data_IF_094580921843
#
_entry.id   IF_094580921843
#
_cell.length_a   1.000
_cell.length_b   1.000
_cell.length_c   1.000
_cell.angle_alpha   90.00
_cell.angle_beta   90.00
_cell.angle_gamma   90.00
#
_symmetry.space_group_name_H-M   'P 1'
#
loop_
_entity.id
_entity.type
_entity.pdbx_description
1 polymer ?
#
# COMPACT_ATOMS: atom_id res chain seq x y z
N UNK A 1 12.39 -58.52 8.96
CA UNK A 1 14.17 -58.17 8.80
C UNK A 1 14.21 -57.10 7.33
N UNK A 2 14.24 -56.55 7.29
CA UNK A 2 14.75 -55.12 6.13
C UNK A 2 13.60 -55.33 4.84
N UNK A 3 13.71 -53.39 5.08
CA UNK A 3 13.91 -52.62 3.86
C UNK A 3 12.98 -52.19 2.46
N UNK A 4 12.43 -51.76 2.85
CA UNK A 4 12.11 -50.10 1.60
C UNK A 4 12.98 -50.52 0.29
N UNK A 5 11.84 -50.39 -0.90
CA UNK A 5 11.90 -48.84 -1.65
C UNK A 5 11.46 -48.80 -2.96
N UNK A 6 10.05 -47.76 -3.29
CA UNK A 6 10.54 -47.29 -4.63
C UNK A 6 9.26 -47.66 -5.66
N UNK A 7 8.43 -46.96 -6.07
CA UNK A 7 7.39 -46.46 -6.86
C UNK A 7 8.13 -46.13 -8.32
N UNK A 8 7.60 -46.62 -9.41
CA UNK A 8 7.59 -45.13 -10.12
C UNK A 8 6.43 -45.74 -11.68
N UNK A 9 5.45 -44.66 -11.50
CA UNK A 9 4.89 -44.14 -13.08
C UNK A 9 4.55 -43.06 -12.80
N UNK A 10 4.89 -41.90 -13.75
CA UNK A 10 4.61 -42.19 -15.31
C UNK A 10 3.81 -42.21 -15.86
N UNK A 11 3.26 -40.88 -16.74
CA UNK A 11 2.66 -40.75 -17.76
C UNK A 11 1.96 -39.22 -17.56
N UNK A 12 2.28 -38.05 -18.24
CA UNK A 12 2.84 -38.03 -19.58
C UNK A 12 1.51 -37.55 -20.99
N UNK A 13 1.60 -36.06 -20.87
CA UNK A 13 0.59 -35.54 -22.32
C UNK A 13 -0.38 -35.36 -22.31
N UNK A 14 -1.41 -34.73 -23.49
CA UNK A 14 -1.20 -33.98 -24.21
C UNK A 14 -1.55 -32.10 -24.67
N UNK A 15 -0.88 -31.76 -25.18
CA UNK A 15 -1.80 -30.70 -26.10
C UNK A 15 -2.66 -30.86 -27.30
N UNK A 16 -3.62 -29.55 -26.81
CA UNK A 16 -3.55 -29.13 -28.44
C UNK A 16 -4.98 -28.20 -28.27
N UNK A 17 -4.43 -26.43 -29.14
CA UNK A 17 -4.58 -25.95 -30.16
C UNK A 17 -6.09 -25.14 -29.96
N UNK A 18 -5.61 -23.29 -30.58
CA UNK A 18 -6.26 -22.81 -31.32
C UNK A 18 -7.17 -23.04 -32.22
N UNK A 19 -8.42 -22.09 -32.03
CA UNK A 19 -9.21 -21.48 -33.21
C UNK A 19 -10.53 -20.69 -32.32
N UNK A 20 -10.32 -19.78 -32.71
CA UNK A 20 -11.88 -18.66 -32.71
C UNK A 20 -12.72 -19.30 -34.01
N UNK A 21 -13.80 -18.75 -33.97
CA UNK A 21 -14.47 -17.70 -34.24
C UNK A 21 -16.00 -16.88 -33.64
N UNK A 22 -15.90 -15.90 -34.14
CA UNK A 22 -16.97 -15.28 -34.34
C UNK A 22 -18.35 -15.73 -33.54
N UNK A 23 -19.03 -14.58 -32.72
CA UNK A 23 -20.42 -13.90 -32.86
C UNK A 23 -20.30 -12.57 -32.78
N UNK A 24 -21.11 -11.57 -33.69
CA UNK A 24 -20.84 -10.16 -33.77
C UNK A 24 -21.86 -9.48 -33.53
N UNK A 25 -22.18 -7.79 -32.61
CA UNK A 25 -22.90 -7.89 -32.87
C UNK A 25 -22.90 -6.01 -32.43
N UNK A 26 -22.55 -5.28 -33.61
CA UNK A 26 -23.02 -3.91 -33.04
C UNK A 26 -21.91 -2.83 -32.13
N UNK A 27 -21.19 -1.93 -32.93
CA UNK A 27 -21.52 -0.16 -33.31
C UNK A 27 -20.40 0.01 -34.14
N UNK A 28 -21.03 0.46 -35.59
CA UNK A 28 -20.28 0.72 -36.50
C UNK A 28 -19.72 2.13 -36.33
N UNK A 29 -18.19 2.71 -36.19
CA UNK A 29 -18.22 4.18 -36.50
C UNK A 29 -16.74 4.07 -37.11
N UNK A 30 -16.84 4.49 -38.46
CA UNK A 30 -15.95 4.91 -39.73
C UNK A 30 -15.08 5.89 -39.14
N UNK A 31 -13.36 6.00 -39.19
CA UNK A 31 -13.01 6.57 -40.33
C UNK A 31 -11.11 6.11 -40.37
N UNK A 32 -11.15 6.12 -41.86
CA UNK A 32 -9.82 6.33 -42.28
C UNK A 32 -8.59 6.30 -41.87
N UNK A 33 -7.80 5.51 -42.90
CA UNK A 33 -6.74 5.01 -42.79
C UNK A 33 -5.73 6.22 -44.13
N UNK A 34 -4.74 6.63 -43.65
CA UNK A 34 -3.39 6.90 -44.85
C UNK A 34 -1.97 6.94 -43.95
N UNK A 35 -1.18 5.99 -44.19
CA UNK A 35 0.06 6.01 -44.68
C UNK A 35 1.06 7.20 -44.67
N UNK A 36 2.61 7.13 -44.07
CA UNK A 36 3.92 7.34 -44.79
C UNK A 36 4.67 6.76 -43.44
N UNK A 37 6.32 6.59 -44.86
CA UNK A 37 6.99 5.70 -44.03
C UNK A 37 8.44 6.67 -43.47
N UNK A 38 9.41 5.48 -42.77
CA UNK A 38 10.48 5.86 -42.15
C UNK A 38 11.48 6.77 -41.89
N UNK A 39 12.14 6.50 -41.40
CA UNK A 39 13.69 7.15 -41.28
C UNK A 39 14.05 7.53 -39.73
N UNK A 40 15.05 6.95 -39.27
CA UNK A 40 16.45 7.85 -39.00
C UNK A 40 16.41 8.20 -37.28
N UNK A 41 17.82 7.92 -36.34
CA UNK A 41 18.41 8.40 -35.03
C UNK A 41 18.22 10.03 -34.75
N UNK A 42 17.33 10.03 -33.47
CA UNK A 42 18.00 11.79 -32.98
C UNK A 42 18.37 11.12 -31.57
N UNK A 43 19.52 12.06 -31.11
CA UNK A 43 20.33 12.05 -29.97
C UNK A 43 18.78 12.68 -29.11
N UNK A 44 19.07 12.16 -28.13
CA UNK A 44 18.29 13.05 -26.72
C UNK A 44 18.78 14.50 -26.31
N UNK A 45 18.37 15.29 -26.71
CA UNK A 45 18.51 16.56 -26.47
C UNK A 45 17.45 17.59 -26.36
N UNK A 46 16.96 17.49 -25.25
CA UNK A 46 15.12 18.30 -24.90
C UNK A 46 14.56 17.95 -23.78
N UNK A 47 14.74 17.90 -22.14
CA UNK A 47 14.16 18.60 -20.92
C UNK A 47 12.96 19.78 -21.82
N UNK A 48 11.83 19.02 -22.47
CA UNK A 48 10.90 19.83 -22.67
C UNK A 48 9.89 20.00 -21.17
N UNK A 49 9.50 20.83 -20.89
CA UNK A 49 8.53 20.68 -19.74
C UNK A 49 7.52 19.58 -20.39
N UNK A 50 7.19 18.78 -18.71
CA UNK A 50 6.33 17.57 -19.42
C UNK A 50 4.50 18.77 -19.08
N UNK A 51 4.02 18.76 -20.05
CA UNK A 51 2.85 19.80 -20.39
C UNK A 51 1.77 18.00 -20.60
N UNK A 52 1.11 17.66 -19.81
CA UNK A 52 0.35 16.75 -19.95
C UNK A 52 -1.19 17.21 -21.00
N UNK A 53 -1.14 17.09 -22.17
CA UNK A 53 -2.01 17.44 -23.04
C UNK A 53 -3.44 16.74 -22.86
N UNK A 54 -4.36 16.98 -21.65
CA UNK A 54 -5.64 16.87 -21.69
C UNK A 54 -6.44 17.61 -23.00
N UNK A 55 -7.51 17.04 -23.63
CA UNK A 55 -8.57 17.72 -24.63
C UNK A 55 -9.23 18.29 -23.97
N UNK A 56 -8.81 19.97 -23.85
CA UNK A 56 -9.32 21.33 -23.12
C UNK A 56 -10.57 21.24 -24.22
N UNK A 57 -11.83 21.45 -23.90
CA UNK A 57 -12.81 22.16 -24.54
C UNK A 57 -13.04 22.95 -22.90
N UNK A 58 -13.30 23.84 -23.47
CA UNK A 58 -13.74 25.28 -22.93
C UNK A 58 -12.24 25.76 -21.53
N UNK A 59 -11.75 27.06 -22.11
CA UNK A 59 -10.92 27.71 -21.63
C UNK A 59 -11.36 27.97 -20.05
N UNK A 60 -10.96 27.65 -19.10
CA UNK A 60 -10.39 27.65 -17.82
C UNK A 60 -9.21 28.72 -18.01
N UNK A 61 -9.56 29.95 -16.85
CA UNK A 61 -8.64 30.58 -16.78
C UNK A 61 -7.45 30.37 -15.72
N UNK A 62 -6.48 30.04 -16.28
CA UNK A 62 -5.28 29.74 -15.48
C UNK A 62 -5.16 30.74 -13.99
N UNK A 63 -5.48 30.69 -12.82
CA UNK A 63 -4.95 32.02 -12.02
C UNK A 63 -3.44 32.37 -11.78
N UNK A 64 -3.41 33.50 -12.20
CA UNK A 64 -2.03 34.26 -11.81
C UNK A 64 -1.67 34.98 -10.82
N UNK A 65 -2.01 34.30 -9.41
CA UNK A 65 -1.81 34.45 -8.40
C UNK A 65 -1.41 33.10 -7.93
N UNK A 66 -0.69 32.88 -6.79
CA UNK A 66 -0.25 31.81 -6.06
C UNK A 66 -1.46 31.12 -4.77
N UNK A 67 -1.48 30.17 -4.92
CA UNK A 67 -2.88 29.62 -4.07
C UNK A 67 -2.20 30.40 -2.87
N UNK A 68 -3.64 29.91 -1.89
CA UNK A 68 -3.28 30.17 -0.36
C UNK A 68 -2.32 29.21 0.23
N UNK A 69 -1.46 30.42 1.20
CA UNK A 69 -0.88 29.34 2.01
C UNK A 69 -0.91 28.76 3.32
N UNK A 70 -0.79 27.04 3.13
CA UNK A 70 -0.85 26.68 4.56
C UNK A 70 -0.17 26.77 5.65
N UNK A 71 -0.59 26.45 6.98
CA UNK A 71 0.56 26.15 8.03
C UNK A 71 1.92 25.84 7.90
N UNK A 72 1.32 24.30 6.84
CA UNK A 72 2.40 23.18 6.71
C UNK A 72 3.24 23.65 5.32
N UNK A 73 2.94 24.27 4.11
CA UNK A 73 3.69 24.65 3.41
C UNK A 73 4.28 25.74 4.01
N UNK A 74 4.15 26.97 4.85
CA UNK A 74 5.33 27.66 5.21
C UNK A 74 6.54 27.25 5.96
N UNK A 75 6.33 25.96 6.74
CA UNK A 75 6.91 25.51 7.51
C UNK A 75 8.02 24.56 6.39
N UNK A 76 7.47 24.06 5.33
CA UNK A 76 8.33 23.24 4.14
C UNK A 76 8.85 24.00 3.06
N UNK A 77 8.29 25.62 2.90
CA UNK A 77 9.44 26.81 2.42
C UNK A 77 10.26 27.07 3.26
N UNK A 78 10.17 27.08 4.82
CA UNK A 78 11.18 27.42 6.13
C UNK A 78 12.23 26.33 5.78
N UNK A 79 11.90 25.42 5.68
CA UNK A 79 12.93 23.96 5.67
C UNK A 79 13.53 24.08 4.04
N UNK A 80 13.02 24.13 3.01
CA UNK A 80 13.76 24.48 1.63
C UNK A 80 14.95 25.23 1.88
N UNK A 81 14.31 26.48 2.32
CA UNK A 81 15.42 27.71 2.50
C UNK A 81 16.77 27.55 3.68
N UNK A 82 16.15 26.47 4.22
CA UNK A 82 17.58 26.26 5.25
C UNK A 82 18.11 25.51 5.13
N UNK A 83 18.01 24.38 4.44
CA UNK A 83 18.58 22.88 4.29
C UNK A 83 18.83 22.69 2.14
N UNK A 84 18.27 23.20 1.93
CA UNK A 84 18.12 22.96 -0.12
C UNK A 84 16.28 22.27 0.10
N UNK A 85 16.36 21.48 -1.57
CA UNK A 85 15.14 21.03 -1.90
C UNK A 85 15.21 19.91 -0.91
N UNK A 86 14.11 19.41 -0.90
CA UNK A 86 13.15 17.85 -0.22
C UNK A 86 13.51 16.98 -0.98
N UNK A 87 13.94 15.61 -0.73
CA UNK A 87 13.62 14.44 -0.96
C UNK A 87 11.67 14.79 -1.39
N UNK A 88 11.31 13.54 -2.07
CA UNK A 88 9.95 13.26 -2.32
C UNK A 88 9.69 12.45 -0.77
N UNK A 89 10.74 11.62 -0.46
CA UNK A 89 10.32 11.23 0.71
C UNK A 89 9.93 12.22 2.00
N UNK A 90 10.91 12.78 1.91
CA UNK A 90 11.02 14.06 3.32
C UNK A 90 9.64 14.78 3.20
N UNK A 91 9.46 14.89 2.01
CA UNK A 91 8.09 16.10 1.67
C UNK A 91 6.68 14.62 2.00
N UNK A 92 6.79 13.67 1.40
CA UNK A 92 5.20 12.46 1.85
C UNK A 92 5.15 12.34 3.11
N UNK A 93 6.21 12.25 3.87
CA UNK A 93 6.57 12.25 5.36
C UNK A 93 6.01 13.27 6.33
N UNK A 94 6.36 14.22 5.96
CA UNK A 94 5.74 16.03 6.32
C UNK A 94 4.58 15.99 6.24
N UNK A 95 4.26 15.61 4.87
CA UNK A 95 2.38 16.00 4.43
C UNK A 95 1.52 15.14 4.76
N UNK A 96 1.86 13.61 5.15
CA UNK A 96 0.97 12.89 5.87
C UNK A 96 1.22 12.53 7.36
N UNK A 97 2.48 12.75 8.09
CA UNK A 97 2.52 12.47 9.60
C UNK A 97 3.08 13.55 10.05
N UNK A 98 3.59 15.04 9.31
CA UNK A 98 3.28 16.00 10.70
C UNK A 98 2.61 15.70 12.12
N UNK A 99 3.48 16.54 12.84
CA UNK A 99 2.29 15.75 14.54
C UNK A 99 1.39 17.35 14.48
N UNK A 100 1.50 18.63 13.92
CA UNK A 100 0.59 19.64 13.92
C UNK A 100 -0.05 19.96 13.04
N UNK A 101 0.15 19.56 11.42
CA UNK A 101 -0.50 19.87 10.16
C UNK A 101 -0.05 18.37 9.40
N UNK A 102 0.18 17.41 9.35
CA UNK A 102 -0.39 16.35 8.60
C UNK A 102 -1.70 15.95 8.26
N UNK A 103 -1.50 15.26 6.99
CA UNK A 103 -2.79 14.57 6.76
C UNK A 103 -3.34 13.96 7.58
N UNK A 104 -2.67 12.64 8.54
CA UNK A 104 -3.33 11.63 9.43
C UNK A 104 -3.38 12.54 10.80
N UNK A 105 -2.58 13.42 11.10
CA UNK A 105 -2.41 13.82 12.45
C UNK A 105 -2.93 15.26 12.56
N UNK A 106 -3.66 15.87 11.48
CA UNK A 106 -4.87 17.24 11.84
C UNK A 106 -6.08 16.90 12.19
N UNK A 107 -6.63 15.63 12.74
CA UNK A 107 -8.02 15.34 13.45
C UNK A 107 -9.27 15.68 12.45
N UNK A 108 -9.00 15.74 10.97
CA UNK A 108 -10.14 15.56 10.13
C UNK A 108 -10.90 14.26 10.33
N UNK A 109 -12.44 14.40 9.85
CA UNK A 109 -12.91 13.30 10.25
C UNK A 109 -12.82 12.48 8.39
N UNK A 110 -11.30 11.86 8.18
CA UNK A 110 -10.85 11.63 7.27
C UNK A 110 -11.42 10.04 6.18
N UNK A 111 -12.35 9.08 6.90
CA UNK A 111 -12.78 8.23 6.38
C UNK A 111 -14.66 7.94 6.33
N UNK A 112 -14.68 7.50 5.42
CA UNK A 112 -16.17 7.24 5.52
C UNK A 112 -17.09 8.42 4.04
N UNK A 113 -18.16 7.95 3.41
CA UNK A 113 -18.81 8.79 2.67
C UNK A 113 -18.98 9.99 3.02
N UNK A 114 -18.28 10.56 3.72
CA UNK A 114 -18.32 12.35 3.91
C UNK A 114 -16.27 12.30 4.24
N UNK A 115 -15.73 11.41 4.48
CA UNK A 115 -14.71 11.94 4.10
C UNK A 115 -13.62 11.55 2.89
N UNK A 116 -12.28 11.80 2.52
CA UNK A 116 -11.55 11.65 1.18
C UNK A 116 -11.50 9.80 0.96
N UNK A 117 -12.04 9.14 1.80
CA UNK A 117 -11.43 7.43 1.45
C UNK A 117 -12.45 6.78 1.70
N UNK A 118 -12.48 5.86 0.86
CA UNK A 118 -13.50 4.65 0.59
C UNK A 118 -12.80 3.37 0.94
N UNK A 119 -12.13 3.09 1.58
CA UNK A 119 -11.22 1.36 1.38
C UNK A 119 -12.07 0.58 1.21
N UNK A 120 -11.44 -0.32 0.41
CA UNK A 120 -11.98 -2.02 -0.22
C UNK A 120 -13.20 -2.76 0.89
N UNK A 121 -12.24 -2.52 2.87
CA UNK A 121 -13.59 -3.16 3.73
C UNK A 121 -14.64 -1.90 3.41
N UNK A 122 -14.20 -0.75 3.69
CA UNK A 122 -15.80 0.29 3.70
C UNK A 122 -16.66 0.49 2.44
N UNK A 123 -16.50 -0.32 1.15
CA UNK A 123 -17.39 -0.27 -0.29
C UNK A 123 -18.08 -1.58 0.01
N UNK A 124 -17.54 -3.15 0.58
CA UNK A 124 -18.29 -3.66 0.66
C UNK A 124 -17.59 -4.71 1.81
N UNK A 125 -19.16 -5.19 2.89
CA UNK A 125 -18.60 -6.34 3.95
C UNK A 125 -18.36 -7.71 2.98
N UNK A 126 -18.36 -7.85 1.94
CA UNK A 126 -17.88 -9.49 1.21
C UNK A 126 -16.31 -9.59 1.34
N UNK A 127 -15.60 -8.13 1.16
CA UNK A 127 -13.90 -8.28 1.36
C UNK A 127 -13.69 -8.54 2.35
N UNK A 128 -13.81 -7.84 3.74
CA UNK A 128 -13.46 -8.80 4.92
C UNK A 128 -13.92 -9.90 4.99
N UNK A 129 -15.19 -10.86 4.52
CA UNK A 129 -15.36 -11.61 5.11
C UNK A 129 -14.72 -12.94 4.38
N UNK A 130 -14.45 -12.34 2.67
CA UNK A 130 -13.83 -13.19 2.23
C UNK A 130 -12.21 -13.38 2.09
N UNK A 131 -11.45 -12.18 3.22
CA UNK A 131 -10.39 -12.55 3.56
C UNK A 131 -10.29 -13.05 4.58
N UNK A 132 -11.48 -12.86 5.81
CA UNK A 132 -11.49 -13.68 6.90
C UNK A 132 -11.60 -15.55 6.40
N UNK A 133 -12.21 -15.93 5.48
CA UNK A 133 -11.87 -17.04 4.78
C UNK A 133 -10.91 -17.79 4.61
N UNK A 134 -10.23 -16.11 4.01
CA UNK A 134 -8.53 -16.67 3.49
C UNK A 134 -7.77 -16.68 5.01
N UNK A 135 -8.25 -16.38 5.78
CA UNK A 135 -7.14 -16.34 6.86
C UNK A 135 -7.70 -17.92 7.51
N UNK A 136 -8.90 -17.74 8.03
CA UNK A 136 -9.00 -19.54 8.36
C UNK A 136 -8.72 -21.14 7.45
N UNK A 137 -9.18 -20.56 6.16
CA UNK A 137 -7.96 -21.42 5.30
C UNK A 137 -7.23 -21.93 5.10
N UNK A 138 -5.39 -21.09 5.26
CA UNK A 138 -4.17 -20.63 5.31
C UNK A 138 -4.13 -21.32 6.98
N UNK A 139 -4.41 -20.88 8.04
CA UNK A 139 -4.36 -21.58 9.55
C UNK A 139 -4.76 -22.73 9.64
N UNK A 140 -5.74 -23.08 9.30
CA UNK A 140 -6.02 -24.46 9.21
C UNK A 140 -5.32 -25.38 8.39
N UNK A 141 -4.67 -25.47 7.09
CA UNK A 141 -3.60 -25.93 6.52
C UNK A 141 -2.66 -25.96 7.05
N UNK A 142 -2.29 -25.05 7.82
CA UNK A 142 -0.56 -24.95 8.74
C UNK A 142 -0.52 -25.99 9.80
N UNK A 143 -2.26 -26.85 9.95
CA UNK A 143 -2.54 -27.43 11.56
C UNK A 143 -2.81 -26.82 12.70
N UNK A 144 -3.75 -25.49 11.95
CA UNK A 144 -4.44 -24.80 13.06
C UNK A 144 -3.10 -24.23 14.30
N UNK A 145 -2.33 -23.73 14.62
CA UNK A 145 -1.36 -23.38 15.65
C UNK A 145 -2.11 -22.86 16.61
N UNK A 146 -2.00 -22.68 17.90
CA UNK A 146 -2.24 -21.99 18.80
C UNK A 146 -1.38 -21.53 20.00
N UNK A 147 -1.02 -20.00 20.45
CA UNK A 147 -3.16 -19.42 20.39
C UNK A 147 -2.52 -18.53 18.78
N UNK A 148 -3.48 -18.11 18.24
CA UNK A 148 -3.21 -17.52 16.80
C UNK A 148 -3.55 -16.11 16.95
N UNK A 149 -2.16 -14.88 16.74
CA UNK A 149 -2.33 -14.20 16.54
C UNK A 149 -2.82 -13.55 15.28
N UNK A 150 -3.41 -12.31 15.28
CA UNK A 150 -3.62 -11.49 14.19
C UNK A 150 -3.08 -10.49 14.95
N UNK A 151 -2.31 -9.62 13.60
CA UNK A 151 -1.85 -8.50 13.51
C UNK A 151 -2.53 -7.97 12.51
N UNK A 152 -2.40 -6.52 12.40
CA UNK A 152 -3.28 -6.05 10.99
C UNK A 152 -2.33 -4.31 11.43
N UNK A 153 -1.93 -4.17 10.40
CA UNK A 153 -1.04 -3.38 10.19
C UNK A 153 -1.90 -1.92 9.45
N UNK A 154 -2.11 -0.68 10.74
CA UNK A 154 -2.82 0.81 9.92
C UNK A 154 -4.28 0.16 9.57
N UNK A 155 -5.09 -0.60 10.18
CA UNK A 155 -6.48 -1.22 10.67
C UNK A 155 -7.43 -0.11 10.05
N UNK A 156 -7.34 0.88 10.13
CA UNK A 156 -8.07 2.30 10.17
C UNK A 156 -9.09 2.06 11.14
N UNK A 157 -10.11 1.94 10.34
CA UNK A 157 -11.13 2.11 11.66
C UNK A 157 -11.88 0.79 12.05
N UNK A 158 -10.87 -0.19 12.02
CA UNK A 158 -10.89 -1.59 12.38
C UNK A 158 -12.26 -2.49 11.90
N UNK A 159 -12.71 -1.75 10.38
CA UNK A 159 -14.15 -2.86 9.70
C UNK A 159 -13.34 -4.47 9.40
N UNK A 160 -11.51 -4.39 8.72
CA UNK A 160 -11.44 -5.53 8.17
C UNK A 160 -11.46 -6.48 9.32
N UNK A 161 -10.93 -6.20 10.23
CA UNK A 161 -10.54 -7.18 11.17
C UNK A 161 -11.89 -7.38 11.96
N UNK A 162 -12.70 -6.31 12.40
CA UNK A 162 -14.17 -7.17 13.22
C UNK A 162 -15.19 -8.14 11.95
N UNK A 163 -14.72 -7.89 10.55
CA UNK A 163 -15.62 -9.06 9.33
C UNK A 163 -15.02 -10.00 9.41
N UNK A 164 -13.47 -10.30 9.61
CA UNK A 164 -12.62 -11.45 10.40
C UNK A 164 -12.70 -12.32 11.03
N UNK A 165 -13.16 -11.16 12.32
CA UNK A 165 -13.48 -12.03 13.64
C UNK A 165 -15.09 -12.60 13.43
N UNK A 166 -15.81 -11.91 12.93
CA UNK A 166 -17.47 -12.75 12.53
C UNK A 166 -17.24 -13.85 11.97
N UNK A 167 -16.33 -13.93 10.94
CA UNK A 167 -16.50 -15.32 10.16
C UNK A 167 -15.25 -15.95 11.05
N UNK A 168 -14.14 -15.92 11.78
CA UNK A 168 -13.68 -16.46 12.72
C UNK A 168 -14.75 -17.34 14.32
N UNK A 169 -15.53 -16.85 14.45
CA UNK A 169 -16.45 -16.93 15.31
C UNK A 169 -17.27 -18.12 14.53
N UNK A 170 -17.97 -17.74 13.10
CA UNK A 170 -18.44 -18.77 12.97
C UNK A 170 -17.91 -20.19 13.09
N UNK A 171 -16.71 -20.25 12.63
CA UNK A 171 -16.03 -21.70 12.55
C UNK A 171 -15.56 -21.84 13.98
N UNK A 172 -15.64 -21.24 15.30
CA UNK A 172 -15.91 -21.40 16.24
C UNK A 172 -14.45 -21.24 17.14
N UNK A 173 -13.89 -20.34 16.30
CA UNK A 173 -12.65 -19.79 16.70
C UNK A 173 -12.25 -18.25 17.45
N UNK A 174 -12.89 -18.47 18.72
CA UNK A 174 -13.10 -17.19 19.70
C UNK A 174 -12.39 -17.22 20.96
N UNK A 175 -12.71 -16.44 21.98
CA UNK A 175 -11.86 -16.34 23.02
C UNK A 175 -10.32 -16.34 23.28
N UNK A 176 -9.95 -16.59 24.38
CA UNK A 176 -8.59 -16.74 24.49
C UNK A 176 -7.65 -16.99 23.81
N UNK A 177 -7.63 -18.34 22.81
CA UNK A 177 -6.90 -18.45 22.37
C UNK A 177 -6.83 -18.00 20.60
N UNK A 178 -7.21 -16.85 20.53
CA UNK A 178 -7.07 -15.47 19.37
C UNK A 178 -7.25 -14.13 20.28
N UNK A 179 -6.00 -13.69 19.33
CA UNK A 179 -5.50 -12.29 20.06
C UNK A 179 -5.75 -11.50 19.37
N UNK A 180 -5.99 -10.39 19.06
CA UNK A 180 -5.80 -9.36 18.26
C UNK A 180 -5.12 -7.92 18.05
N UNK A 181 -4.00 -7.92 17.34
CA UNK A 181 -2.96 -6.92 17.51
C UNK A 181 -2.92 -5.85 16.58
N UNK A 182 -2.96 -4.88 17.11
CA UNK A 182 -3.02 -3.43 15.94
C UNK A 182 -1.89 -2.67 15.97
N UNK A 183 -1.43 -2.14 14.81
CA UNK A 183 -0.10 -1.61 14.82
C UNK A 183 -0.97 -0.02 14.34
N UNK A 184 -0.58 0.97 15.55
CA UNK A 184 -1.67 2.06 15.36
C UNK A 184 -0.60 2.99 15.83
N UNK A 185 -0.79 4.09 15.04
CA UNK A 185 -0.19 5.86 15.47
C UNK A 185 -0.99 6.70 15.95
N UNK A 186 -2.45 6.77 15.17
CA UNK A 186 -3.65 7.46 15.81
C UNK A 186 -4.33 7.28 16.97
N UNK A 187 -4.03 7.78 18.18
CA UNK A 187 -4.62 7.87 19.34
C UNK A 187 -6.43 8.19 18.88
N UNK A 188 -6.96 8.51 18.52
CA UNK A 188 -8.48 9.11 17.50
C UNK A 188 -8.74 7.64 17.07
N UNK A 189 -8.14 7.09 15.79
CA UNK A 189 -8.56 6.04 15.18
C UNK A 189 -8.43 4.34 16.62
N UNK A 190 -7.66 4.91 17.21
CA UNK A 190 -7.37 3.41 18.30
C UNK A 190 -8.86 3.17 19.06
N UNK A 191 -9.14 4.79 19.15
CA UNK A 191 -10.21 4.99 20.17
C UNK A 191 -11.62 4.25 19.19
N UNK A 192 -11.86 4.97 18.14
CA UNK A 192 -12.76 4.04 16.88
C UNK A 192 -12.59 2.72 16.41
N UNK A 193 -11.79 2.24 16.68
CA UNK A 193 -11.84 0.89 16.47
C UNK A 193 -12.05 0.39 17.70
N UNK A 194 -11.96 0.51 19.30
CA UNK A 194 -12.10 -0.12 20.09
C UNK A 194 -14.04 0.25 20.15
N UNK A 195 -13.94 0.99 20.14
CA UNK A 195 -15.70 0.96 19.93
C UNK A 195 -16.20 0.29 19.35
N UNK A 196 -15.70 -0.20 18.20
CA UNK A 196 -16.37 -0.89 16.73
C UNK A 196 -15.87 -2.39 17.12
N UNK A 197 -15.08 -2.26 17.74
CA UNK A 197 -14.47 -4.06 17.98
C UNK A 197 -15.16 -4.82 19.97
N UNK A 198 -15.05 -3.50 20.39
CA UNK A 198 -15.39 -4.35 21.88
C UNK A 198 -16.52 -3.41 22.63
N UNK A 199 -17.14 -2.74 21.47
CA UNK A 199 -18.76 -1.64 22.10
C UNK A 199 -18.98 -1.00 22.99
N UNK A 200 -17.93 -0.88 23.94
CA UNK A 200 -18.30 -0.67 25.42
C UNK A 200 -16.67 0.18 25.53
N UNK A 201 -16.24 1.63 24.93
CA UNK A 201 -14.73 1.82 25.69
C UNK A 201 -14.66 1.50 26.57
N UNK A 202 -13.65 0.76 27.53
CA UNK A 202 -12.80 0.84 28.64
C UNK A 202 -12.03 1.13 28.82
N UNK A 203 -11.98 2.33 29.21
CA UNK A 203 -10.53 3.21 29.45
C UNK A 203 -9.62 2.40 31.14
N UNK A 204 -9.68 1.41 30.81
CA UNK A 204 -8.18 0.88 31.90
C UNK A 204 -6.82 2.00 31.64
N UNK A 205 -6.81 2.62 32.28
CA UNK A 205 -5.71 3.67 32.42
C UNK A 205 -4.50 3.12 33.57
N UNK A 206 -4.34 1.77 33.49
CA UNK A 206 -4.11 0.90 34.42
C UNK A 206 -2.51 0.49 34.17
N UNK A 207 -1.55 0.84 34.82
CA UNK A 207 -0.06 0.33 34.87
C UNK A 207 0.87 0.35 33.15
N UNK A 208 1.40 1.69 33.06
CA UNK A 208 2.26 2.37 32.38
C UNK A 208 3.54 1.42 32.35
N UNK A 209 3.67 0.80 33.25
CA UNK A 209 5.25 0.32 33.50
C UNK A 209 5.94 -0.79 33.20
N UNK A 210 5.23 -1.55 32.37
CA UNK A 210 5.53 -2.97 31.61
C UNK A 210 5.24 -3.47 30.59
N UNK A 211 3.80 -2.61 29.98
CA UNK A 211 3.90 -3.53 28.25
C UNK A 211 4.39 -2.84 27.24
N UNK A 212 4.70 -3.21 26.79
CA UNK A 212 4.91 -2.88 25.27
C UNK A 212 3.86 -2.30 24.20
N UNK A 213 2.59 -2.45 24.56
CA UNK A 213 1.08 -1.73 24.41
C UNK A 213 0.92 -0.47 24.67
N UNK A 214 0.28 0.49 24.30
CA UNK A 214 -0.22 1.75 24.99
C UNK A 214 -1.85 1.36 25.19
N UNK A 215 -2.29 0.85 24.76
CA UNK A 215 -3.86 -0.04 24.89
C UNK A 215 -4.43 -1.40 24.69
N UNK A 216 -5.08 -1.34 25.55
CA UNK A 216 -5.73 -3.08 25.19
C UNK A 216 -7.02 -2.90 26.01
N UNK A 217 -7.66 -4.22 24.89
CA UNK A 217 -9.24 -3.64 25.54
C UNK A 217 -9.85 -5.39 25.38
N UNK A 218 -11.28 -5.86 25.40
CA UNK A 218 -11.29 -7.03 24.67
C UNK A 218 -12.39 -7.17 24.00
N UNK A 219 -12.69 -7.68 23.15
CA UNK A 219 -13.16 -7.79 21.33
C UNK A 219 -14.76 -8.34 22.67
N UNK A 220 -16.27 -8.19 21.86
CA UNK A 220 -17.16 -8.36 22.06
C UNK A 220 -17.49 -10.18 21.84
N UNK A 221 -16.57 -10.86 21.03
CA UNK A 221 -15.91 -12.27 20.73
C UNK A 221 -15.41 -12.91 22.06
N UNK A 222 -14.92 -11.83 23.24
CA UNK A 222 -13.91 -12.52 24.29
C UNK A 222 -12.79 -12.36 23.86
N UNK A 223 -12.05 -12.31 23.07
CA UNK A 223 -10.61 -12.55 22.40
C UNK A 223 -9.73 -11.06 22.85
N UNK A 224 -9.21 -10.76 23.40
CA UNK A 224 -8.01 -9.69 23.83
C UNK A 224 -7.86 -8.99 22.80
N UNK A 225 -7.43 -7.70 22.67
CA UNK A 225 -6.83 -6.69 21.46
C UNK A 225 -6.31 -5.95 22.04
N UNK A 226 -5.00 -5.29 21.64
CA UNK A 226 -3.77 -5.11 21.83
C UNK A 226 -3.46 -3.91 20.76
N UNK A 227 -3.22 -2.17 21.32
CA UNK A 227 -2.22 -1.64 20.38
C UNK A 227 -1.07 -1.01 20.25
N UNK A 228 -0.20 -0.94 19.19
CA UNK A 228 1.11 -0.95 19.34
C UNK A 228 1.46 0.19 18.34
N UNK A 229 2.62 1.15 18.64
CA UNK A 229 3.03 1.98 17.79
C UNK A 229 3.87 1.42 16.58
N UNK A 230 4.09 0.24 16.61
CA UNK A 230 5.21 -0.20 16.08
C UNK A 230 4.88 -1.70 16.03
N UNK A 231 5.78 -2.67 14.89
CA UNK A 231 5.40 -4.39 14.50
C UNK A 231 6.39 -4.69 15.46
N UNK A 232 7.29 -4.38 15.95
CA UNK A 232 8.57 -4.65 17.18
C UNK A 232 8.30 -5.10 18.46
N UNK A 233 6.83 -4.39 18.69
CA UNK A 233 6.36 -3.99 20.14
C UNK A 233 5.38 -5.43 20.19
N UNK A 234 5.11 -6.13 18.83
CA UNK A 234 3.73 -7.14 19.12
C UNK A 234 4.37 -8.26 19.77
N UNK A 235 4.45 -9.39 20.49
CA UNK A 235 4.83 -10.11 21.04
C UNK A 235 5.05 -11.39 20.40
N UNK A 236 5.83 -12.12 20.02
CA UNK A 236 6.54 -13.15 19.37
C UNK A 236 5.71 -14.49 19.42
N UNK A 237 4.93 -14.90 18.36
CA UNK A 237 4.43 -16.21 18.49
C UNK A 237 4.07 -16.40 16.96
N UNK A 238 3.37 -17.32 16.55
CA UNK A 238 2.61 -17.80 15.16
C UNK A 238 1.72 -16.84 15.02
N UNK A 239 1.55 -15.91 14.21
CA UNK A 239 1.11 -14.47 13.84
C UNK A 239 0.73 -14.52 12.30
N UNK A 240 -0.95 -14.28 12.02
CA UNK A 240 -1.40 -13.83 10.42
C UNK A 240 -1.15 -12.53 10.79
N UNK A 241 -0.39 -11.74 9.73
CA UNK A 241 -0.32 -10.50 9.30
C UNK A 241 -1.47 -9.64 8.34
N UNK A 242 -1.59 -8.76 8.58
CA UNK A 242 -2.73 -8.01 7.66
C UNK A 242 -1.98 -6.46 7.50
N UNK A 243 -1.97 -6.06 6.04
CA UNK A 243 -1.68 -4.77 5.72
C UNK A 243 -3.08 -4.37 4.90
N UNK A 244 -3.83 -4.23 4.75
CA UNK A 244 -4.54 -3.37 3.53
C UNK A 244 -4.40 -2.03 3.39
N UNK A 245 -3.93 -1.43 2.01
CA UNK A 245 -4.26 -0.12 1.89
C UNK A 245 -3.24 0.69 2.85
N UNK A 246 -1.65 0.39 3.08
CA UNK A 246 -1.03 0.43 4.34
C UNK A 246 0.09 0.97 3.66
N UNK A 247 0.98 0.32 2.56
CA UNK A 247 2.32 0.33 1.74
C UNK A 247 2.43 1.53 0.90
N UNK A 248 1.23 1.59 -0.02
CA UNK A 248 0.90 2.69 -0.87
C UNK A 248 1.70 4.29 0.01
N UNK A 249 1.04 4.49 1.06
CA UNK A 249 1.20 5.69 1.87
C UNK A 249 2.58 5.67 2.66
N UNK A 250 3.23 4.71 2.77
CA UNK A 250 4.98 4.94 3.18
C UNK A 250 5.52 6.03 2.32
N UNK A 251 6.23 6.67 2.58
CA UNK A 251 6.88 7.62 2.26
C UNK A 251 8.01 7.15 0.94
N UNK A 252 8.30 7.74 0.08
CA UNK A 252 9.04 6.83 -0.99
C UNK A 252 10.16 7.87 -1.75
N UNK A 253 11.52 7.58 -2.45
CA UNK A 253 12.06 8.30 -3.11
C UNK A 253 11.92 8.00 -4.58
N UNK A 254 12.01 9.20 -5.00
CA UNK A 254 11.50 9.85 -6.71
C UNK A 254 13.05 9.21 -7.53
N UNK A 255 13.31 8.25 -8.15
CA UNK A 255 14.55 8.70 -8.98
C UNK A 255 14.63 8.79 -10.43
N UNK A 256 15.01 9.46 -11.32
CA UNK A 256 15.15 9.25 -13.19
C UNK A 256 16.34 9.32 -13.54
N UNK A 257 16.70 8.58 -14.33
CA UNK A 257 17.71 8.06 -14.94
C UNK A 257 17.84 9.24 -16.20
N UNK A 258 19.13 9.75 -16.35
CA UNK A 258 19.71 11.55 -17.25
C UNK A 258 20.98 10.99 -17.60
N UNK A 259 21.28 11.63 -19.04
CA UNK A 259 22.23 11.79 -19.96
C UNK A 259 23.59 11.61 -19.26
N UNK A 260 23.35 12.07 -17.88
CA UNK A 260 24.46 12.32 -16.46
C UNK A 260 24.31 11.35 -15.89
N UNK A 261 23.49 9.54 -15.92
CA UNK A 261 23.08 9.15 -14.47
C UNK A 261 22.14 9.40 -13.66
N UNK A 262 22.18 8.42 -13.07
CA UNK A 262 20.90 8.16 -12.26
C UNK A 262 20.73 9.99 -11.16
N UNK A 263 19.63 10.17 -11.06
CA UNK A 263 19.46 11.74 -10.68
C UNK A 263 18.17 11.41 -9.40
N UNK A 264 17.98 12.47 -8.53
CA UNK A 264 16.67 12.20 -7.11
C UNK A 264 15.83 12.96 -7.99
N UNK A 265 14.34 13.34 -7.87
CA UNK A 265 13.71 14.34 -8.24
C UNK A 265 13.30 14.40 -6.14
N UNK A 266 13.09 15.91 -6.55
CA UNK A 266 13.22 16.49 -5.11
C UNK A 266 12.66 17.91 -5.13
N UNK A 267 12.05 18.62 -4.16
CA UNK A 267 10.76 19.25 -3.94
C UNK A 267 11.55 20.42 -3.69
N UNK A 268 10.89 21.66 -4.90
CA UNK A 268 12.22 22.97 -4.21
C UNK A 268 10.87 23.84 -4.22
N UNK A 269 11.16 25.46 -3.91
CA UNK A 269 10.40 26.59 -3.94
C UNK A 269 10.48 26.66 -5.66
N UNK A 270 8.72 27.13 -5.62
CA UNK A 270 8.32 27.90 -7.10
C UNK A 270 8.14 29.13 -6.60
N UNK A 271 9.56 29.98 -7.03
CA UNK A 271 9.45 31.42 -7.17
C UNK A 271 8.93 31.91 -8.41
N UNK A 272 8.30 31.26 -10.17
CA UNK A 272 7.47 31.63 -10.75
C UNK A 272 6.15 32.40 -10.31
N UNK A 273 5.49 33.13 -11.39
CA UNK A 273 4.39 34.39 -11.14
C UNK A 273 3.16 32.76 -11.06
N UNK A 274 3.27 31.70 -11.42
CA UNK A 274 2.43 30.97 -11.32
C UNK A 274 1.14 30.55 -10.10
N UNK A 275 0.61 29.42 -10.02
CA UNK A 275 -0.47 29.31 -9.22
C UNK A 275 0.18 28.11 -8.13
N UNK A 276 1.12 27.87 -8.32
CA UNK A 276 2.04 26.39 -7.36
C UNK A 276 3.02 27.07 -6.68
N UNK A 277 3.05 26.99 -5.41
CA UNK A 277 4.85 27.30 -4.37
C UNK A 277 5.48 26.43 -4.81
N UNK A 278 5.55 24.76 -4.97
CA UNK A 278 6.30 24.09 -5.14
C UNK A 278 6.25 23.94 -6.39
N UNK A 279 7.65 22.73 -6.73
CA UNK A 279 7.90 22.64 -7.95
C UNK A 279 8.84 21.24 -8.15
N UNK A 280 8.89 20.47 -8.64
CA UNK A 280 10.17 19.17 -9.10
C UNK A 280 11.33 19.96 -9.64
N UNK A 281 12.35 19.05 -9.15
CA UNK A 281 13.52 19.79 -9.08
C UNK A 281 14.78 18.45 -9.00
N UNK A 282 15.57 18.06 -10.17
CA UNK A 282 16.26 16.90 -10.42
C UNK A 282 17.54 17.64 -9.52
N UNK A 283 18.38 16.62 -8.09
CA UNK A 283 19.48 16.41 -7.90
C UNK A 283 20.74 16.85 -8.85
N UNK A 284 21.42 18.26 -8.50
CA UNK A 284 23.06 18.14 -9.11
C UNK A 284 23.88 16.78 -9.38
N UNK A 285 23.84 16.13 -8.29
CA UNK A 285 24.78 14.71 -8.44
C UNK A 285 24.35 14.00 -7.54
N UNK A 286 24.50 12.39 -7.70
CA UNK A 286 24.20 11.37 -7.04
C UNK A 286 23.90 11.86 -5.52
N UNK A 287 22.57 10.96 -5.01
CA UNK A 287 22.34 11.39 -3.77
C UNK A 287 22.67 9.58 -2.78
N UNK A 288 22.97 9.85 -1.96
CA UNK A 288 22.73 8.38 -1.46
C UNK A 288 21.82 7.24 -1.77
N UNK A 289 20.30 7.66 -2.27
CA UNK A 289 19.51 7.07 -2.58
C UNK A 289 19.57 6.54 -3.77
N UNK A 290 19.96 7.06 -4.76
CA UNK A 290 20.62 6.90 -6.34
C UNK A 290 21.98 5.96 -6.31
N UNK A 291 22.45 6.05 -5.17
CA UNK A 291 23.29 4.79 -4.52
C UNK A 291 22.97 3.64 -3.96
N UNK A 292 22.06 3.92 -2.95
CA UNK A 292 21.52 2.39 -2.44
C UNK A 292 20.66 1.40 -2.71
N UNK A 293 19.73 2.37 -3.61
CA UNK A 293 17.95 1.71 -4.07
C UNK A 293 18.18 1.37 -5.21
N UNK A 294 18.61 1.76 -6.14
CA UNK A 294 19.24 1.18 -7.90
C UNK A 294 19.44 -0.38 -7.82
N UNK A 295 18.77 -1.08 -8.10
CA UNK A 295 19.11 -2.73 -8.78
C UNK A 295 20.08 -2.69 -9.71
N UNK A 296 21.33 -3.06 -9.46
CA UNK A 296 22.32 -3.71 -10.79
C UNK A 296 21.30 -3.89 -12.56
N UNK A 297 20.29 -4.73 -11.99
CA UNK A 297 19.40 -5.08 -13.08
C UNK A 297 18.55 -4.14 -13.52
N UNK A 298 18.71 -2.74 -12.95
CA UNK A 298 17.10 -1.95 -13.17
C UNK A 298 17.48 -1.35 -14.68
N UNK A 299 16.41 -1.18 -15.46
CA UNK A 299 15.98 -1.36 -16.49
C UNK A 299 15.06 0.09 -16.87
N UNK A 300 14.11 0.73 -16.05
CA UNK A 300 13.27 1.14 -16.32
C UNK A 300 14.42 2.66 -16.40
N UNK A 301 13.33 3.92 -16.74
CA UNK A 301 14.45 5.27 -16.51
C UNK A 301 13.49 5.99 -15.47
N UNK A 302 12.67 5.76 -14.54
CA UNK A 302 12.26 6.04 -13.26
C UNK A 302 11.59 4.86 -12.42
N UNK A 303 12.27 5.31 -11.47
CA UNK A 303 11.66 4.05 -10.00
C UNK A 303 11.16 5.23 -9.24
N UNK A 304 10.37 4.32 -8.50
CA UNK A 304 9.77 5.06 -6.96
C UNK A 304 10.64 3.88 -5.84
N UNK A 305 11.06 4.01 -4.64
CA UNK A 305 11.23 3.39 -3.72
C UNK A 305 11.21 3.48 -2.45
N UNK A 306 9.88 2.66 -1.56
CA UNK A 306 9.98 3.18 -0.52
C UNK A 306 10.99 2.16 0.51
N UNK A 307 12.18 2.70 1.06
CA UNK A 307 12.33 2.27 2.31
C UNK A 307 11.94 1.77 3.41
N UNK A 308 10.88 2.67 3.55
CA UNK A 308 10.31 1.97 5.37
C UNK A 308 9.22 0.91 4.51
N UNK A 309 8.97 0.62 3.28
CA UNK A 309 8.31 -0.60 2.75
C UNK A 309 9.45 -1.72 2.82
N UNK A 310 10.63 -1.86 2.58
CA UNK A 310 11.40 -2.54 2.59
C UNK A 310 11.61 -3.37 3.96
N UNK A 311 11.85 -2.27 5.14
CA UNK A 311 12.25 -2.64 6.02
C UNK A 311 11.03 -3.27 7.39
N UNK A 312 10.32 -2.58 6.61
CA UNK A 312 8.64 -3.79 7.32
C UNK A 312 8.47 -4.78 6.31
N UNK A 313 8.53 -5.10 5.31
CA UNK A 313 8.65 -6.20 4.24
C UNK A 313 9.93 -7.40 5.31
N UNK A 314 11.02 -6.65 5.21
CA UNK A 314 11.98 -7.88 6.06
C UNK A 314 11.21 -8.13 7.53
N UNK A 315 10.95 -7.31 8.15
CA UNK A 315 10.86 -7.41 9.74
C UNK A 315 9.71 -8.42 9.73
N UNK A 316 8.55 -8.80 8.73
CA UNK A 316 7.22 -9.75 8.75
C UNK A 316 8.06 -10.79 7.87
N UNK A 317 9.03 -10.43 7.12
CA UNK A 317 10.04 -12.32 6.67
C UNK A 317 10.54 -12.49 7.78
N UNK A 318 11.07 -11.98 8.47
CA UNK A 318 11.72 -12.12 9.95
C UNK A 318 11.20 -12.92 10.79
N UNK A 319 9.92 -12.44 11.28
CA UNK A 319 8.85 -13.36 12.15
C UNK A 319 8.57 -14.04 11.57
N UNK A 320 7.85 -14.49 10.55
CA UNK A 320 7.66 -15.84 9.91
C UNK A 320 8.45 -16.67 9.96
N UNK A 321 9.81 -16.62 9.55
CA UNK A 321 10.98 -17.39 9.21
C UNK A 321 10.94 -18.29 10.96
N UNK A 322 11.02 -16.94 12.10
CA UNK A 322 11.92 -17.27 13.35
C UNK A 322 10.23 -17.89 13.87
N UNK A 323 9.05 -17.41 14.19
CA UNK A 323 8.20 -17.81 14.77
C UNK A 323 7.10 -18.49 13.81
N UNK A 324 7.24 -18.65 13.01
CA UNK A 324 6.00 -19.42 12.28
C UNK A 324 4.74 -18.20 11.44
N UNK A 325 4.19 -18.22 10.41
CA UNK A 325 2.98 -17.67 10.45
C UNK A 325 2.90 -17.04 8.69
N UNK A 326 2.41 -16.13 8.61
CA UNK A 326 1.60 -15.96 7.11
C UNK A 326 1.27 -14.23 6.97
N UNK A 327 1.51 -13.62 5.81
CA UNK A 327 1.10 -12.25 5.70
C UNK A 327 0.56 -12.14 4.73
N UNK A 328 -0.51 -11.08 4.17
CA UNK A 328 -1.42 -10.59 3.18
C UNK A 328 -1.38 -9.64 3.39
N UNK A 329 -0.57 -9.21 2.59
CA UNK A 329 -0.44 -7.68 1.88
C UNK A 329 -1.29 -6.92 0.58
N UNK A 330 -2.40 -5.96 0.54
CA UNK A 330 -3.54 -5.47 -0.44
C UNK A 330 -3.06 -4.08 -0.39
N UNK A 331 -2.44 -3.68 -1.60
CA UNK A 331 -2.25 -2.74 -1.92
C UNK A 331 -2.72 -2.19 -3.68
N UNK A 332 -2.44 -1.00 -3.78
CA UNK A 332 -2.60 -0.72 -5.38
C UNK A 332 -1.03 -0.57 -5.56
N UNK A 333 -0.74 -1.22 -7.17
CA UNK A 333 0.48 -2.06 -7.29
C UNK A 333 1.11 -2.53 -8.27
N UNK A 334 2.10 -2.06 -8.69
CA UNK A 334 2.58 -2.99 -9.87
C UNK A 334 3.91 -4.35 -10.28
N UNK A 335 3.88 -4.98 -10.72
CA UNK A 335 4.66 -6.27 -10.65
C UNK A 335 6.04 -5.54 -11.44
N UNK A 336 7.38 -4.60 -10.48
CA UNK A 336 8.23 -3.63 -11.66
C UNK A 336 8.44 -3.64 -13.24
N UNK A 337 6.96 -2.84 -13.66
CA UNK A 337 6.10 -2.33 -14.68
C UNK A 337 6.22 -0.96 -14.65
N UNK A 338 5.58 -0.32 -13.47
CA UNK A 338 5.12 1.03 -13.51
C UNK A 338 6.56 1.72 -13.07
N UNK A 339 6.33 3.30 -13.68
CA UNK A 339 8.16 3.74 -12.85
C UNK A 339 7.67 5.19 -12.01
N UNK A 340 6.18 6.01 -12.34
CA UNK A 340 5.90 7.28 -11.78
C UNK A 340 4.38 7.06 -11.13
N UNK A 341 3.59 6.84 -9.85
CA UNK A 341 2.50 6.94 -9.98
C UNK A 341 2.42 7.40 -8.41
N UNK A 342 3.16 8.06 -7.57
CA UNK A 342 3.18 9.44 -6.80
C UNK A 342 1.69 10.48 -7.01
N UNK A 343 0.91 10.38 -6.02
CA UNK A 343 -0.44 11.20 -6.80
C UNK A 343 -0.86 11.38 -5.90
N UNK A 344 -1.40 12.47 -5.60
CA UNK A 344 -2.36 12.97 -4.50
C UNK A 344 -4.32 12.75 -4.78
N UNK A 345 -4.86 12.55 -3.63
CA UNK A 345 -6.43 12.59 -3.62
C UNK A 345 -6.80 13.45 -2.70
N UNK A 346 -8.29 14.22 -3.03
CA UNK A 346 -8.59 15.25 -2.13
C UNK A 346 -10.30 15.24 -2.66
N UNK A 347 -10.91 14.49 -2.20
CA UNK A 347 -12.39 14.22 -2.21
C UNK A 347 -12.98 13.64 -3.37
N UNK A 348 -12.08 12.25 -3.74
CA UNK A 348 -12.63 11.23 -4.38
C UNK A 348 -11.72 11.53 -5.39
N UNK A 349 -11.10 12.72 -5.65
CA UNK A 349 -10.64 13.17 -7.47
C UNK A 349 -8.92 12.95 -7.17
N UNK A 350 -8.51 13.35 -8.33
CA UNK A 350 -7.47 13.53 -8.39
C UNK A 350 -6.49 14.99 -8.28
N UNK A 351 -6.02 14.85 -7.20
CA UNK A 351 -5.11 16.38 -7.05
C UNK A 351 -3.82 16.67 -7.20
N UNK A 352 -3.07 17.64 -7.23
CA UNK A 352 -2.04 18.22 -7.50
C UNK A 352 -1.11 17.64 -6.21
N UNK A 353 -0.12 16.74 -5.89
CA UNK A 353 0.50 16.48 -4.39
C UNK A 353 1.45 17.37 -4.11
N UNK A 354 1.78 18.70 -4.61
CA UNK A 354 2.32 19.83 -4.59
C UNK A 354 1.17 21.54 -3.87
N UNK A 355 0.06 21.42 -4.49
CA UNK A 355 -1.03 21.83 -4.34
C UNK A 355 -1.39 21.63 -2.69
N UNK A 356 -1.48 22.96 -1.76
CA UNK A 356 -2.15 22.80 -0.52
C UNK A 356 -1.44 21.65 0.87
N UNK A 357 -0.62 21.40 0.60
CA UNK A 357 0.45 20.33 1.32
C UNK A 357 -0.24 20.31 2.62
N UNK A 358 -0.73 19.03 2.69
CA UNK A 358 -1.18 18.28 4.05
C UNK A 358 -3.01 18.23 4.05
N UNK A 359 -3.66 18.51 3.31
CA UNK A 359 -5.14 18.88 2.73
C UNK A 359 -5.60 17.46 1.85
N UNK A 360 -4.45 16.84 1.24
CA UNK A 360 -5.18 15.79 0.47
C UNK A 360 -3.85 14.30 0.72
N UNK A 361 -4.70 13.41 0.49
CA UNK A 361 -3.89 12.27 0.79
C UNK A 361 -2.72 11.85 -0.55
N UNK A 362 -1.35 11.30 -0.03
CA UNK A 362 -0.65 11.46 -1.16
C UNK A 362 -0.06 9.75 -0.91
N UNK A 363 -0.43 9.63 -1.77
CA UNK A 363 -0.40 8.02 -2.07
C UNK A 363 0.94 7.55 -3.54
N UNK A 364 1.39 6.21 -3.37
CA UNK A 364 2.58 5.51 -4.65
C UNK A 364 2.00 4.28 -4.57
N UNK A 365 2.15 3.84 -5.88
CA UNK A 365 1.82 2.59 -6.31
C UNK A 365 3.11 1.69 -5.55
N UNK A 366 2.48 0.21 -4.81
CA UNK A 366 3.18 -0.26 -3.92
C UNK A 366 4.37 -1.22 -5.44
N UNK A 367 5.90 -1.32 -5.06
CA UNK A 367 6.39 -2.75 -6.53
C UNK A 367 6.78 -3.63 -5.72
N UNK A 368 5.69 -4.30 -5.68
CA UNK A 368 5.49 -6.06 -5.40
C UNK A 368 6.57 -6.37 -5.56
N UNK A 369 7.43 -6.39 -6.95
CA UNK A 369 8.34 -7.42 -7.50
C UNK A 369 9.45 -6.91 -6.80
N UNK A 370 9.78 -5.45 -6.47
CA UNK A 370 10.44 -5.16 -5.19
C UNK A 370 10.87 -5.79 -4.28
N UNK A 371 9.52 -5.55 -3.63
CA UNK A 371 9.77 -6.18 -2.18
C UNK A 371 9.55 -7.67 -1.78
N UNK A 372 9.02 -8.57 -2.91
CA UNK A 372 9.20 -9.97 -3.26
C UNK A 372 10.70 -10.09 -3.52
N UNK A 373 11.56 -9.60 -4.18
CA UNK A 373 12.72 -9.72 -4.36
C UNK A 373 13.67 -9.70 -3.50
N UNK A 374 13.20 -9.17 -2.48
CA UNK A 374 13.99 -8.59 -1.30
C UNK A 374 13.85 -9.75 -0.28
N UNK A 375 12.92 -10.19 0.01
CA UNK A 375 12.59 -11.75 0.95
C UNK A 375 12.54 -13.11 0.42
N UNK A 376 12.48 -13.22 -0.43
CA UNK A 376 12.43 -14.30 -1.38
C UNK A 376 13.42 -15.46 -0.65
N UNK A 377 14.52 -15.28 -0.17
CA UNK A 377 15.05 -15.76 -0.20
C UNK A 377 15.28 -16.80 1.62
N UNK A 378 14.18 -16.16 1.67
CA UNK A 378 14.34 -16.06 3.61
C UNK A 378 12.56 -16.38 3.47
N UNK A 379 11.51 -16.16 2.84
CA UNK A 379 10.28 -16.78 3.06
C UNK A 379 9.42 -17.07 1.71
N UNK A 380 8.97 -18.12 1.45
CA UNK A 380 8.05 -18.58 0.35
C UNK A 380 7.19 -17.19 0.17
N UNK A 381 7.28 -16.59 -0.91
CA UNK A 381 6.32 -15.12 -1.49
C UNK A 381 5.21 -15.95 -2.58
N UNK A 382 4.45 -15.56 -2.52
CA UNK A 382 3.05 -15.97 -3.72
C UNK A 382 2.49 -14.45 -4.50
N UNK A 383 2.34 -14.60 -5.54
CA UNK A 383 1.49 -13.36 -6.29
C UNK A 383 3.09 -12.35 -6.81
N UNK A 384 2.00 -11.35 -7.20
CA UNK A 384 0.86 -10.17 -6.85
C UNK A 384 -0.25 -11.09 -7.30
N UNK A 385 -1.28 -10.78 -7.33
CA UNK A 385 -2.56 -11.49 -8.41
C UNK A 385 -3.06 -10.12 -7.83
N UNK A 386 -4.35 -9.71 -9.51
CA UNK A 386 -5.45 -8.43 -8.78
C UNK A 386 -5.72 -9.18 -7.54
N UNK A 387 -6.67 -7.98 -7.14
CA UNK A 387 -7.85 -8.17 -6.03
C UNK A 387 -9.02 -9.01 -6.77
N UNK A 388 -9.95 -8.61 -7.85
CA UNK A 388 -10.46 -9.41 -8.42
C UNK A 388 -10.34 -11.13 -8.41
N UNK A 389 -8.72 -11.51 -9.10
CA UNK A 389 -8.81 -12.97 -9.00
C UNK A 389 -8.26 -13.22 -7.31
N UNK A 390 -8.10 -12.54 -6.83
CA UNK A 390 -7.87 -13.48 -5.65
C UNK A 390 -9.63 -13.17 -4.60
N UNK A 391 -10.37 -12.65 -5.09
CA UNK A 391 -11.95 -12.63 -4.51
C UNK A 391 -12.61 -13.23 -5.11
N UNK A 392 -12.36 -13.86 -6.49
CA UNK A 392 -13.57 -14.51 -7.23
C UNK A 392 -12.43 -15.98 -6.76
N UNK A 393 -11.36 -16.62 -6.54
CA UNK A 393 -10.83 -17.75 -6.00
C UNK A 393 -11.19 -18.40 -4.73
N UNK A 394 -11.23 -16.84 -3.78
CA UNK A 394 -12.08 -17.15 -2.94
C UNK A 394 -13.27 -17.82 -2.31
N UNK A 395 -14.49 -17.45 -3.55
CA UNK A 395 -15.68 -17.54 -3.61
C UNK A 395 -16.02 -18.80 -4.46
N UNK A 396 -15.07 -19.02 -5.58
CA UNK A 396 -15.61 -20.61 -6.00
C UNK A 396 -15.33 -21.71 -5.28
N UNK A 397 -14.92 -21.39 -3.36
CA UNK A 397 -14.80 -22.64 -2.75
C UNK A 397 -15.95 -23.04 -2.54
N UNK A 398 -17.00 -22.97 -2.97
CA UNK A 398 -18.70 -23.20 -2.52
C UNK A 398 -19.60 -24.09 -3.49
N UNK A 399 -18.58 -24.83 -4.31
CA UNK A 399 -19.38 -25.73 -5.55
C UNK A 399 -18.97 -27.24 -5.52
N UNK A 400 -17.34 -27.23 -4.82
CA UNK A 400 -16.65 -28.77 -5.01
C UNK A 400 -16.75 -29.41 -3.71
N UNK A 401 -17.03 -29.49 -2.81
CA UNK A 401 -17.60 -29.95 -1.14
C UNK A 401 -19.18 -30.44 -1.07
N UNK A 402 -19.65 -30.37 -1.64
CA UNK A 402 -21.23 -30.55 -1.75
C UNK A 402 -21.44 -32.08 -2.58
N UNK A 403 -20.42 -32.73 -3.13
CA UNK A 403 -20.84 -34.33 -3.52
C UNK A 403 -19.81 -35.42 -2.65
#
# INVERSE_FOLDING_TARGET
>A
MGSLSKLPWKISRLYCHSHLPLVAGYWKGSISKEKYKKGRLSTCTHIRSIGTSVPVSRSQVIPNSKSPETPLLKQLKARIKLSGPLTVYDYMKEVLINPVAGYYAAGQDMFGSQGDYITSPEICQMFGELVGVWVYSEWYKLGSPKPLQLVELGPGRGTLMQDILRVLQQFGEAGSDLSVHFVEVSEELSCKQEEKLCGVVQSNKDDYEKELYFKKSTTTGGSPVFWYRHLGSVPRSFSVFLANEFFDVLPIHKICKTEDGWREVLIDIDEGDGPHHLRYVLSRAETPATKVFIQPEETRDEIEVSPDAAVLCEELASRIEEDGGIALIMDYGHDGKDSSTFRAFKNHALHDPLCEPGTADLTADVDFAHLKGQIQERVITYGPVTQSSFLTNMGEFDETLSS
#
